data_IF_978456230630
#
_entry.id   IF_978456230630
#
_cell.length_a   1.000
_cell.length_b   1.000
_cell.length_c   1.000
_cell.angle_alpha   90.00
_cell.angle_beta   90.00
_cell.angle_gamma   90.00
#
_symmetry.space_group_name_H-M   'P 1'
#
loop_
_entity.id
_entity.type
_entity.pdbx_description
1 polymer ?
#
# COMPACT_ATOMS: atom_id res chain seq x y z
N UNK A 1 -5.43 93.21 37.60
CA UNK A 1 -5.05 92.27 36.80
C UNK A 1 -3.70 91.61 37.46
N UNK A 2 -2.65 92.56 37.61
CA UNK A 2 -1.46 91.66 38.10
C UNK A 2 -1.47 90.93 39.70
N UNK A 3 -2.64 91.26 40.20
CA UNK A 3 -2.63 90.45 42.00
C UNK A 3 -3.36 88.89 41.56
N UNK A 4 -4.34 88.90 39.91
CA UNK A 4 -4.71 87.89 39.56
C UNK A 4 -3.55 86.75 38.98
N UNK A 5 -2.79 87.62 38.22
CA UNK A 5 -1.98 86.58 37.39
C UNK A 5 -0.59 85.95 38.73
N UNK A 6 -0.47 87.22 39.99
CA UNK A 6 0.61 86.53 41.21
C UNK A 6 -0.36 85.65 41.79
N UNK A 7 -0.99 85.47 41.73
CA UNK A 7 -2.11 84.66 42.82
C UNK A 7 -2.17 83.64 41.89
N UNK A 8 -2.58 83.34 40.24
CA UNK A 8 -2.64 82.02 39.65
C UNK A 8 -1.17 81.81 39.86
N UNK A 9 0.14 82.48 39.78
CA UNK A 9 1.36 81.79 40.13
C UNK A 9 2.11 81.33 40.84
N UNK A 10 1.59 81.68 42.07
CA UNK A 10 1.68 80.91 43.41
C UNK A 10 1.09 79.85 43.65
N UNK A 11 -0.52 79.75 42.88
CA UNK A 11 -0.52 77.93 43.27
C UNK A 11 -0.39 77.61 42.01
N UNK A 12 -0.14 77.75 40.50
CA UNK A 12 0.76 76.87 39.79
C UNK A 12 2.49 76.23 40.61
N UNK A 13 2.87 77.22 41.11
CA UNK A 13 4.26 76.80 41.72
C UNK A 13 3.92 76.16 42.92
N UNK A 14 3.27 76.04 43.96
CA UNK A 14 2.63 74.91 45.03
C UNK A 14 2.32 74.10 44.27
N UNK A 15 1.87 73.71 43.12
CA UNK A 15 1.00 72.13 42.67
C UNK A 15 2.29 71.62 42.16
N UNK A 16 3.41 72.14 41.42
CA UNK A 16 4.81 71.70 41.05
C UNK A 16 5.54 70.40 41.67
N UNK A 17 5.17 70.70 43.02
CA UNK A 17 5.42 69.80 43.98
C UNK A 17 4.88 68.45 43.92
N UNK A 18 3.21 68.35 43.97
CA UNK A 18 2.31 67.61 44.07
C UNK A 18 2.12 66.86 42.60
N UNK A 19 2.28 67.62 41.51
CA UNK A 19 2.63 67.02 40.44
C UNK A 19 4.04 66.02 40.48
N UNK A 20 4.85 66.46 40.32
CA UNK A 20 6.19 65.46 40.49
C UNK A 20 5.84 64.42 41.69
N UNK A 21 5.43 64.38 42.76
CA UNK A 21 4.79 63.50 43.47
C UNK A 21 4.41 62.25 42.57
N UNK A 22 2.92 62.80 42.05
CA UNK A 22 2.11 61.92 41.61
C UNK A 22 2.60 61.23 40.65
N UNK A 23 3.69 61.92 39.72
CA UNK A 23 4.58 61.18 38.51
C UNK A 23 5.42 60.07 39.07
N UNK A 24 6.37 60.28 40.65
CA UNK A 24 6.89 59.17 41.30
C UNK A 24 6.22 58.32 41.71
N UNK A 25 5.14 58.72 42.42
CA UNK A 25 4.12 57.75 42.82
C UNK A 25 3.53 56.73 41.77
N UNK A 26 3.30 57.48 40.78
CA UNK A 26 2.94 56.72 39.32
C UNK A 26 4.00 55.50 38.79
N UNK A 27 4.60 56.28 38.39
CA UNK A 27 6.11 55.17 38.92
C UNK A 27 6.57 54.11 39.39
N UNK A 28 6.36 54.74 40.90
CA UNK A 28 6.53 53.36 41.79
C UNK A 28 5.45 52.48 41.75
N UNK A 29 4.36 52.60 41.92
CA UNK A 29 3.11 51.42 41.68
C UNK A 29 3.54 50.99 40.47
N UNK A 30 3.71 51.56 39.34
CA UNK A 30 3.52 50.86 38.05
C UNK A 30 4.87 49.60 38.29
N UNK A 31 5.91 49.94 38.74
CA UNK A 31 7.15 49.05 39.18
C UNK A 31 6.93 48.20 40.04
N UNK A 32 5.96 48.51 41.38
CA UNK A 32 5.87 47.44 42.33
C UNK A 32 4.78 46.95 42.49
N UNK A 33 3.70 47.31 41.67
CA UNK A 33 2.14 46.81 42.00
C UNK A 33 1.98 46.34 40.61
N UNK A 34 1.88 47.19 39.54
CA UNK A 34 1.16 46.41 38.51
C UNK A 34 2.11 45.49 37.93
N UNK A 35 3.19 45.71 37.74
CA UNK A 35 4.51 44.70 37.07
C UNK A 35 3.80 43.53 37.46
N UNK A 36 4.32 43.22 38.93
CA UNK A 36 3.86 42.04 39.77
C UNK A 36 2.45 41.44 39.34
N UNK A 37 1.71 42.13 39.23
CA UNK A 37 -0.05 41.91 39.05
C UNK A 37 0.35 41.29 37.85
N UNK A 38 0.34 41.91 36.62
CA UNK A 38 0.33 41.36 35.19
C UNK A 38 0.66 40.08 35.23
N UNK A 39 2.03 40.09 35.48
CA UNK A 39 2.89 38.92 35.63
C UNK A 39 1.77 37.57 36.21
N UNK A 40 1.49 37.46 37.38
CA UNK A 40 0.44 36.95 38.46
C UNK A 40 -0.65 36.41 37.17
N UNK A 41 -1.20 37.65 36.73
CA UNK A 41 -2.41 36.74 36.07
C UNK A 41 -2.16 36.09 34.73
N UNK A 42 -0.84 36.52 34.02
CA UNK A 42 -0.60 35.80 32.22
C UNK A 42 0.00 34.52 32.76
N UNK A 43 0.34 34.07 34.20
CA UNK A 43 1.09 32.84 34.82
C UNK A 43 -0.25 32.59 34.56
N UNK A 44 -1.93 32.58 35.50
CA UNK A 44 -2.57 31.78 35.36
C UNK A 44 -3.73 31.61 34.06
N UNK A 45 -3.27 32.83 33.63
CA UNK A 45 -4.24 32.45 31.95
C UNK A 45 -3.24 31.64 31.32
N UNK A 46 -1.68 31.34 30.93
CA UNK A 46 -1.28 30.37 30.69
C UNK A 46 -1.11 28.90 31.22
N UNK A 47 -1.65 28.77 32.87
CA UNK A 47 -1.44 27.75 33.57
C UNK A 47 -3.05 27.14 32.95
N UNK A 48 -3.99 27.92 32.93
CA UNK A 48 -5.22 27.79 32.14
C UNK A 48 -5.33 27.59 30.88
N UNK A 49 -5.79 28.47 30.40
CA UNK A 49 -5.98 28.53 28.58
C UNK A 49 -4.86 28.16 27.60
N UNK A 50 -3.19 28.85 28.34
CA UNK A 50 -2.65 28.10 27.78
C UNK A 50 -2.48 26.66 27.79
N UNK A 51 -2.52 25.71 28.92
CA UNK A 51 -2.60 24.47 29.24
C UNK A 51 -3.89 23.63 28.35
N UNK A 52 -5.13 24.41 28.12
CA UNK A 52 -5.95 24.12 27.84
C UNK A 52 -5.37 23.64 26.49
N UNK A 53 -5.35 24.86 25.46
CA UNK A 53 -4.50 25.11 23.82
C UNK A 53 -3.63 24.17 23.83
N UNK A 54 -2.49 23.97 24.50
CA UNK A 54 -1.36 22.68 24.58
C UNK A 54 -2.37 21.16 24.09
N UNK A 55 -2.80 21.13 25.25
CA UNK A 55 -3.93 19.74 25.29
C UNK A 55 -4.31 19.56 23.96
N UNK A 56 -5.27 20.51 23.36
CA UNK A 56 -6.33 20.37 22.20
C UNK A 56 -4.89 20.51 21.39
N UNK A 57 -3.98 21.18 21.03
CA UNK A 57 -2.92 21.17 19.73
C UNK A 57 -2.44 19.54 19.90
N UNK A 58 -2.20 18.95 20.66
CA UNK A 58 -1.76 17.51 21.20
C UNK A 58 -2.61 16.54 20.52
N UNK A 59 -3.83 16.74 21.12
CA UNK A 59 -4.92 16.03 20.90
C UNK A 59 -5.25 15.78 19.27
N UNK A 60 -5.27 16.82 18.66
CA UNK A 60 -5.30 17.23 17.42
C UNK A 60 -4.42 16.92 16.14
N UNK A 61 -3.06 16.70 16.77
CA UNK A 61 -1.54 16.20 16.42
C UNK A 61 -1.68 14.53 16.75
N UNK A 62 -2.16 13.79 17.66
CA UNK A 62 -2.55 12.62 18.15
C UNK A 62 -3.68 12.19 16.85
N UNK A 63 -4.63 12.96 17.11
CA UNK A 63 -5.51 12.34 15.63
C UNK A 63 -4.89 12.34 14.39
N UNK A 64 -4.50 13.78 14.06
CA UNK A 64 -3.85 13.22 12.60
C UNK A 64 -3.03 11.96 12.41
N UNK A 65 -1.82 12.21 13.64
CA UNK A 65 -1.00 11.14 13.21
C UNK A 65 -1.82 9.40 13.27
N UNK A 66 -3.45 9.76 14.18
CA UNK A 66 -3.79 8.61 13.85
C UNK A 66 -4.22 8.07 12.67
N UNK A 67 -5.06 9.08 12.13
CA UNK A 67 -5.66 9.09 10.67
C UNK A 67 -4.66 8.74 9.75
N UNK A 68 -3.11 9.08 9.94
CA UNK A 68 -2.33 8.98 8.58
C UNK A 68 -1.74 7.70 8.64
N UNK A 69 -1.59 6.83 10.03
CA UNK A 69 -1.45 5.33 10.11
C UNK A 69 -2.84 4.51 9.98
N UNK A 70 -3.88 4.55 10.13
CA UNK A 70 -5.21 4.02 9.85
C UNK A 70 -5.21 4.31 8.16
N UNK A 71 -5.21 5.25 7.60
CA UNK A 71 -4.89 5.68 6.12
C UNK A 71 -3.52 4.46 5.28
N UNK A 72 -2.54 4.58 5.57
CA UNK A 72 -1.14 4.09 5.27
C UNK A 72 -1.94 2.15 5.64
N UNK A 73 -2.10 2.17 6.85
CA UNK A 73 -2.67 0.65 7.08
C UNK A 73 -3.61 -0.04 6.22
N UNK A 74 -4.42 0.85 5.64
CA UNK A 74 -5.42 0.58 4.84
C UNK A 74 -4.98 0.37 3.38
N UNK A 75 -4.26 1.42 2.59
CA UNK A 75 -3.46 1.40 1.46
C UNK A 75 -2.35 -0.02 1.79
N UNK A 76 -1.95 -0.32 2.70
CA UNK A 76 -0.46 -1.66 2.86
C UNK A 76 -1.78 -2.64 2.26
N UNK A 77 -2.76 -2.79 3.73
CA UNK A 77 -3.92 -4.03 3.22
C UNK A 77 -4.17 -4.37 1.43
N UNK A 78 -4.54 -3.05 1.50
CA UNK A 78 -5.39 -3.06 -0.03
C UNK A 78 -4.17 -3.37 -1.42
N UNK A 79 -2.91 -3.14 -0.71
CA UNK A 79 -1.43 -3.46 -1.80
C UNK A 79 -1.44 -4.56 -1.67
N UNK A 80 -1.64 -5.30 -0.43
CA UNK A 80 -1.47 -6.79 -0.21
C UNK A 80 -2.66 -7.53 -1.24
N UNK A 81 -3.80 -7.44 -1.41
CA UNK A 81 -5.04 -8.01 -1.99
C UNK A 81 -4.34 -7.92 -3.08
N UNK A 82 -4.02 -7.12 -3.92
CA UNK A 82 -4.42 -6.88 -5.09
C UNK A 82 -2.69 -7.64 -5.61
N UNK A 83 -1.65 -7.81 -4.63
CA UNK A 83 -0.48 -8.88 -4.84
C UNK A 83 -0.74 -9.93 -5.00
N UNK A 84 -1.70 -10.36 -4.18
CA UNK A 84 -2.28 -11.89 -3.87
C UNK A 84 -3.14 -12.38 -4.82
N UNK A 85 -4.14 -11.42 -5.11
CA UNK A 85 -4.47 -11.65 -6.78
C UNK A 85 -4.20 -11.69 -7.79
N UNK A 86 -3.19 -10.80 -8.04
CA UNK A 86 -2.11 -10.77 -9.19
C UNK A 86 -1.46 -12.14 -9.17
N UNK A 87 -0.90 -12.73 -7.83
CA UNK A 87 -0.04 -13.96 -7.80
C UNK A 87 -1.03 -15.25 -7.87
N UNK A 88 -2.58 -15.13 -7.67
CA UNK A 88 -2.95 -16.18 -7.65
C UNK A 88 -3.70 -16.45 -9.21
N UNK A 89 -3.87 -15.33 -10.08
CA UNK A 89 -3.90 -14.82 -11.76
C UNK A 89 -2.35 -15.56 -12.61
N UNK A 90 -1.88 -15.29 -12.35
CA UNK A 90 -0.25 -15.74 -13.03
C UNK A 90 0.07 -17.33 -12.33
N UNK A 91 -0.39 -17.67 -11.18
CA UNK A 91 -0.68 -18.79 -11.01
C UNK A 91 -1.70 -20.05 -11.76
N UNK A 92 -3.02 -19.53 -12.04
CA UNK A 92 -3.55 -20.18 -12.75
C UNK A 92 -3.58 -19.89 -14.11
N UNK A 93 -3.23 -18.92 -14.87
CA UNK A 93 -2.94 -18.59 -16.12
C UNK A 93 -1.76 -19.86 -16.83
N UNK A 94 -1.09 -20.19 -15.68
CA UNK A 94 0.44 -20.96 -16.03
C UNK A 94 -0.22 -22.43 -16.04
N UNK A 95 -1.22 -22.86 -14.47
CA UNK A 95 -1.39 -24.29 -14.71
C UNK A 95 -2.12 -24.32 -16.09
N UNK A 96 -3.07 -23.38 -16.15
CA UNK A 96 -3.41 -23.82 -17.57
C UNK A 96 -3.08 -24.06 -18.78
N UNK A 97 -2.01 -23.16 -19.07
CA UNK A 97 -0.92 -23.08 -20.22
C UNK A 97 0.06 -24.60 -20.30
N UNK A 98 0.21 -25.09 -18.65
CA UNK A 98 0.92 -26.25 -18.85
C UNK A 98 0.17 -27.38 -19.13
N UNK A 99 -0.92 -27.19 -18.31
CA UNK A 99 -2.34 -28.29 -18.48
C UNK A 99 -2.58 -28.25 -20.39
N UNK A 100 -3.03 -27.51 -20.59
CA UNK A 100 -3.03 -26.91 -21.99
C UNK A 100 -1.95 -27.81 -22.77
N UNK A 101 -0.77 -27.52 -22.96
CA UNK A 101 0.60 -27.83 -23.35
C UNK A 101 0.50 -29.45 -23.16
N UNK A 102 0.45 -29.84 -21.86
CA UNK A 102 0.74 -31.19 -21.79
C UNK A 102 -1.05 -31.98 -22.49
N UNK A 103 -2.25 -31.50 -22.57
CA UNK A 103 -2.69 -32.27 -23.32
C UNK A 103 -2.66 -31.98 -25.01
N UNK A 104 -2.07 -31.20 -25.71
CA UNK A 104 -1.30 -31.15 -26.95
C UNK A 104 -0.49 -32.13 -27.27
N UNK A 105 0.41 -32.26 -26.65
CA UNK A 105 1.81 -32.78 -26.34
C UNK A 105 1.37 -34.51 -26.63
N UNK A 106 0.12 -34.73 -25.47
CA UNK A 106 -0.37 -36.15 -25.07
C UNK A 106 -1.21 -36.42 -26.79
N UNK A 107 -2.02 -35.43 -27.27
CA UNK A 107 -2.95 -35.76 -28.79
C UNK A 107 -1.63 -35.94 -29.77
N UNK A 108 -0.93 -35.19 -29.58
CA UNK A 108 0.34 -35.01 -31.04
C UNK A 108 0.67 -36.90 -30.99
N UNK A 109 1.44 -37.49 -29.88
CA UNK A 109 1.65 -38.56 -29.63
C UNK A 109 1.17 -39.98 -29.60
N UNK A 110 0.03 -39.68 -28.68
CA UNK A 110 -1.32 -40.80 -29.15
C UNK A 110 -1.75 -40.84 -31.46
N UNK A 111 -1.78 -39.60 -32.27
CA UNK A 111 -1.70 -39.32 -33.10
C UNK A 111 -0.38 -40.32 -33.92
N UNK A 112 0.81 -39.54 -33.60
CA UNK A 112 1.69 -40.45 -33.93
C UNK A 112 2.15 -41.78 -33.69
N UNK A 113 1.73 -42.55 -32.51
CA UNK A 113 1.41 -43.90 -32.25
C UNK A 113 0.60 -44.70 -32.87
N UNK A 114 -0.58 -44.15 -33.40
CA UNK A 114 -1.41 -44.39 -34.14
C UNK A 114 -1.42 -44.78 -35.84
N UNK A 115 -0.69 -43.36 -35.97
CA UNK A 115 0.14 -43.69 -37.18
C UNK A 115 1.80 -44.50 -37.57
N UNK A 116 2.10 -45.18 -36.59
CA UNK A 116 2.87 -46.23 -36.43
C UNK A 116 2.94 -47.37 -36.80
N UNK A 117 1.66 -47.87 -35.94
CA UNK A 117 0.40 -49.37 -35.81
C UNK A 117 0.07 -49.31 -37.12
N UNK A 118 -0.49 -48.43 -37.47
CA UNK A 118 -0.75 -48.53 -39.02
C UNK A 118 -0.26 -48.94 -39.95
N UNK A 119 1.35 -47.91 -40.34
CA UNK A 119 2.22 -48.79 -40.75
C UNK A 119 2.83 -50.14 -40.78
N UNK A 120 2.71 -50.27 -39.32
CA UNK A 120 3.36 -51.62 -38.91
C UNK A 120 2.46 -52.71 -39.46
N UNK A 121 1.01 -52.74 -38.83
CA UNK A 121 0.25 -53.29 -39.47
C UNK A 121 -0.33 -53.55 -41.18
N UNK A 122 0.06 -52.66 -41.92
CA UNK A 122 0.33 -52.38 -43.15
C UNK A 122 1.53 -53.83 -43.70
N UNK A 123 2.45 -53.43 -42.85
CA UNK A 123 3.98 -54.30 -43.58
C UNK A 123 3.41 -55.71 -42.70
N UNK A 124 3.15 -55.98 -41.99
CA UNK A 124 2.99 -57.54 -41.72
C UNK A 124 1.62 -57.85 -42.58
N UNK A 125 0.56 -57.07 -43.03
CA UNK A 125 -0.34 -58.03 -43.80
C UNK A 125 0.54 -58.33 -45.41
N UNK A 126 1.13 -57.51 -45.84
CA UNK A 126 2.44 -58.06 -46.88
C UNK A 126 3.41 -58.38 -46.50
N UNK A 127 3.84 -58.93 -45.37
CA UNK A 127 5.01 -60.36 -45.16
C UNK A 127 4.12 -61.18 -44.87
N UNK A 128 2.66 -61.33 -44.55
CA UNK A 128 2.21 -62.27 -44.24
C UNK A 128 0.98 -62.83 -46.17
N UNK A 129 1.11 -62.07 -46.51
CA UNK A 129 0.54 -62.22 -47.54
C UNK A 129 1.72 -62.94 -48.84
N UNK A 130 3.41 -62.26 -48.93
CA UNK A 130 4.20 -62.99 -49.49
C UNK A 130 4.64 -64.18 -48.74
N UNK A 131 4.39 -64.48 -47.27
CA UNK A 131 4.81 -65.91 -46.75
C UNK A 131 3.36 -67.06 -47.02
N UNK A 132 2.23 -66.39 -47.06
CA UNK A 132 1.04 -67.33 -47.43
C UNK A 132 1.19 -67.90 -48.75
N UNK A 133 1.67 -66.89 -49.81
CA UNK A 133 2.08 -67.21 -51.41
C UNK A 133 2.99 -68.21 -51.36
N UNK A 134 4.19 -67.81 -50.97
CA UNK A 134 5.18 -69.45 -50.69
C UNK A 134 5.00 -70.40 -50.35
N UNK A 135 4.29 -70.36 -49.03
CA UNK A 135 4.15 -71.77 -48.75
C UNK A 135 2.50 -72.62 -49.88
N UNK A 136 1.70 -71.49 -50.08
CA UNK A 136 1.09 -72.11 -51.18
C UNK A 136 1.85 -72.98 -52.28
N UNK A 137 2.79 -71.96 -53.44
CA UNK A 137 3.66 -72.74 -53.75
C UNK A 137 4.15 -74.10 -53.31
N UNK A 138 5.34 -74.25 -52.26
CA UNK A 138 5.39 -75.72 -51.70
C UNK A 138 4.67 -76.25 -51.59
N UNK A 139 3.37 -76.01 -51.31
CA UNK A 139 1.90 -76.93 -50.89
C UNK A 139 2.06 -78.00 -52.67
N UNK A 140 2.04 -76.94 -53.27
CA UNK A 140 1.40 -77.17 -55.06
C UNK A 140 2.90 -78.42 -55.35
N UNK A 141 3.87 -77.95 -55.64
CA UNK A 141 4.93 -78.73 -55.48
C UNK A 141 4.95 -79.77 -54.99
N UNK A 142 4.80 -80.08 -53.97
CA UNK A 142 4.61 -81.35 -52.92
C UNK A 142 3.54 -82.32 -53.48
N UNK A 143 2.33 -81.60 -53.86
CA UNK A 143 1.15 -82.34 -54.31
C UNK A 143 1.17 -82.73 -55.74
N UNK A 144 2.13 -81.90 -56.54
CA UNK A 144 2.33 -82.48 -58.04
C UNK A 144 3.58 -83.55 -57.97
N UNK A 145 4.44 -83.18 -57.04
CA UNK A 145 5.52 -84.54 -57.47
C UNK A 145 4.76 -85.77 -56.15
N UNK A 146 3.81 -86.07 -55.61
CA UNK A 146 2.94 -86.92 -55.21
C UNK A 146 1.98 -87.51 -55.84
N UNK A 147 1.98 -87.00 -56.79
CA UNK A 147 1.26 -87.39 -57.96
C UNK A 147 1.36 -88.12 -59.22
N UNK A 148 3.02 -88.01 -59.34
CA UNK A 148 3.82 -88.57 -60.15
C UNK A 148 4.49 -89.78 -60.24
N UNK A 149 3.86 -90.67 -58.49
CA UNK A 149 4.46 -91.85 -58.34
C UNK A 149 3.50 -92.78 -58.46
#
# INVERSE_FOLDING_TARGET
MEATLNALGGILLNAIPTFLLIILLHFYLKGVFFKPLEKVLHERDEATAGARRRAQESLAKAEEKAKQYEESLRRVRSEIYKEQEEARKKWQAGQAAQIAEASRRAKEMVAAAKEQIAAEAAAARQALEAESGALAAEIAETVLQGRAA
#
